data_IF_303666003401
#
_entry.id   IF_303666003401
#
_cell.length_a   1.000
_cell.length_b   1.000
_cell.length_c   1.000
_cell.angle_alpha   90.00
_cell.angle_beta   90.00
_cell.angle_gamma   90.00
#
_symmetry.space_group_name_H-M   'P 1'
#
loop_
_entity.id
_entity.type
_entity.pdbx_description
1 polymer ?
#
# COMPACT_ATOMS: atom_id res chain seq x y z
N UNK A 1 11.89 9.56 -29.20
CA UNK A 1 11.32 8.32 -28.65
C UNK A 1 10.14 8.55 -27.57
N UNK A 2 9.13 8.19 -28.10
CA UNK A 2 7.76 8.88 -27.31
C UNK A 2 8.22 7.61 -25.77
N UNK A 3 8.26 8.20 -24.65
CA UNK A 3 8.38 7.47 -23.45
C UNK A 3 6.64 7.18 -22.68
N UNK A 4 6.94 6.11 -22.53
CA UNK A 4 5.12 5.85 -21.77
C UNK A 4 5.04 6.02 -20.34
N UNK A 5 4.33 6.83 -19.93
CA UNK A 5 4.28 6.59 -18.17
C UNK A 5 3.67 5.58 -17.38
N UNK A 6 4.22 4.88 -16.55
CA UNK A 6 3.37 3.98 -15.94
C UNK A 6 3.91 4.07 -14.36
N UNK A 7 2.76 3.38 -13.75
CA UNK A 7 2.52 2.96 -12.40
C UNK A 7 2.97 1.10 -12.41
N UNK A 8 4.20 1.24 -11.35
CA UNK A 8 3.86 -0.40 -10.96
C UNK A 8 3.38 -0.91 -9.76
N UNK A 9 2.69 -2.01 -10.90
CA UNK A 9 1.33 -2.27 -9.99
C UNK A 9 2.22 -3.76 -9.04
N UNK A 10 3.40 -4.94 -9.72
CA UNK A 10 3.60 -5.82 -9.08
C UNK A 10 5.19 -6.17 -9.56
N UNK A 11 5.55 -6.91 -9.00
CA UNK A 11 7.14 -7.68 -9.10
C UNK A 11 7.24 -9.28 -9.36
N UNK A 12 7.21 -9.39 -10.32
CA UNK A 12 7.55 -10.90 -10.76
C UNK A 12 9.38 -11.15 -10.69
N UNK A 13 10.16 -11.45 -9.84
CA UNK A 13 11.33 -11.66 -10.42
C UNK A 13 12.01 -10.61 -10.78
N UNK A 14 12.26 -10.19 -11.78
CA UNK A 14 12.94 -9.12 -12.54
C UNK A 14 12.07 -8.58 -13.37
N UNK A 15 10.87 -9.21 -13.58
CA UNK A 15 9.62 -8.44 -14.58
C UNK A 15 9.16 -7.63 -13.64
N UNK A 16 8.50 -6.65 -14.29
CA UNK A 16 7.30 -5.76 -13.11
C UNK A 16 6.02 -5.75 -14.37
N UNK A 17 5.03 -5.97 -13.36
CA UNK A 17 3.65 -5.48 -14.15
C UNK A 17 3.46 -3.89 -14.28
N UNK A 18 3.02 -3.06 -14.97
CA UNK A 18 3.05 -1.68 -15.28
C UNK A 18 1.82 -1.27 -15.70
N UNK A 19 0.82 -0.50 -14.83
CA UNK A 19 -0.62 0.21 -15.50
C UNK A 19 0.22 1.26 -16.53
N UNK A 20 -0.35 1.64 -17.41
CA UNK A 20 -0.11 2.72 -18.55
C UNK A 20 -1.48 2.95 -18.57
N UNK A 21 -1.23 4.55 -19.94
CA UNK A 21 -2.74 5.07 -20.25
C UNK A 21 -3.36 3.96 -21.27
N UNK A 22 -2.24 2.79 -21.93
CA UNK A 22 -2.51 2.03 -23.27
C UNK A 22 -2.93 0.70 -22.69
N UNK A 23 -3.02 0.71 -20.97
CA UNK A 23 -3.40 -0.60 -20.22
C UNK A 23 -1.97 -0.99 -19.22
N UNK A 24 -2.22 -2.41 -19.24
CA UNK A 24 -1.35 -3.34 -18.69
C UNK A 24 0.32 -3.81 -19.76
N UNK A 25 0.81 -3.17 -19.25
CA UNK A 25 2.35 -3.84 -19.39
C UNK A 25 2.98 -4.78 -19.16
N UNK A 26 4.36 -5.51 -19.34
CA UNK A 26 5.55 -6.25 -18.56
C UNK A 26 6.29 -5.53 -19.18
N UNK A 27 7.55 -4.96 -18.14
CA UNK A 27 8.08 -4.08 -18.42
C UNK A 27 9.72 -4.96 -17.40
N UNK A 28 11.08 -4.43 -17.33
CA UNK A 28 12.22 -5.00 -17.07
C UNK A 28 13.09 -4.10 -17.05
N UNK A 29 13.86 -3.93 -15.64
CA UNK A 29 14.64 -2.86 -15.20
C UNK A 29 15.80 -2.78 -16.53
N UNK A 30 15.70 -1.77 -17.05
CA UNK A 30 17.32 -1.42 -17.69
C UNK A 30 19.05 -1.54 -17.09
N UNK A 31 19.85 -1.60 -17.24
CA UNK A 31 21.21 -2.00 -16.42
C UNK A 31 21.27 -0.68 -15.83
N UNK A 32 21.42 0.64 -16.59
CA UNK A 32 22.18 2.06 -16.16
C UNK A 32 20.85 2.24 -14.97
N UNK A 33 19.63 2.32 -14.92
CA UNK A 33 18.72 2.24 -13.77
C UNK A 33 18.75 1.70 -12.61
N UNK A 34 19.16 0.50 -13.26
CA UNK A 34 19.84 -0.61 -11.66
C UNK A 34 20.71 -0.34 -10.76
N UNK A 35 21.39 0.75 -11.77
CA UNK A 35 23.03 0.79 -11.05
C UNK A 35 22.93 2.18 -10.14
N UNK A 36 21.84 3.27 -10.16
CA UNK A 36 21.72 4.45 -9.76
C UNK A 36 20.49 4.71 -9.09
N UNK A 37 19.92 3.85 -9.28
CA UNK A 37 18.31 3.94 -8.54
C UNK A 37 18.43 3.17 -7.22
N UNK A 38 17.27 3.99 -5.99
CA UNK A 38 16.62 2.83 -5.20
C UNK A 38 16.48 1.55 -5.61
N UNK A 39 16.38 0.67 -5.30
CA UNK A 39 15.07 -0.40 -5.51
C UNK A 39 13.50 -0.10 -5.53
N UNK A 40 13.56 -0.44 -7.37
CA UNK A 40 12.34 -0.30 -7.44
C UNK A 40 10.93 -1.16 -6.62
N UNK A 41 9.77 -0.40 -6.25
CA UNK A 41 8.85 -1.52 -5.38
C UNK A 41 7.09 -0.65 -6.34
N UNK A 42 6.61 -1.79 -5.81
CA UNK A 42 4.96 -0.88 -6.05
C UNK A 42 4.79 0.36 -5.57
N UNK A 43 4.12 0.73 -6.58
CA UNK A 43 3.49 1.91 -6.46
C UNK A 43 4.43 2.95 -6.60
N UNK A 44 5.34 2.40 -7.26
CA UNK A 44 6.58 3.46 -8.28
C UNK A 44 5.99 4.09 -9.80
N UNK A 45 6.34 4.92 -10.11
CA UNK A 45 6.15 5.99 -11.31
C UNK A 45 7.03 5.74 -12.19
N UNK A 46 7.08 5.27 -13.09
CA UNK A 46 7.98 4.86 -14.16
C UNK A 46 7.78 5.23 -15.38
N UNK A 47 9.14 5.52 -16.33
CA UNK A 47 9.36 5.78 -17.69
C UNK A 47 9.51 4.66 -18.30
N UNK A 48 8.80 4.25 -19.42
CA UNK A 48 8.60 3.21 -20.25
C UNK A 48 9.67 3.54 -21.85
N UNK A 49 10.08 2.37 -22.41
CA UNK A 49 10.69 2.40 -23.69
C UNK A 49 10.12 1.10 -23.82
N UNK A 50 9.62 1.07 -25.55
CA UNK A 50 9.21 -0.49 -25.56
C UNK A 50 10.73 -1.03 -26.44
N UNK A 51 10.66 -2.09 -25.76
CA UNK A 51 11.73 -2.99 -26.16
C UNK A 51 11.54 -3.40 -28.11
N UNK A 52 12.66 -2.84 -29.03
CA UNK A 52 12.38 -3.29 -30.43
C UNK A 52 12.12 -4.92 -30.49
N UNK A 53 12.73 -5.88 -29.56
CA UNK A 53 12.71 -6.77 -29.56
C UNK A 53 12.21 -7.95 -28.76
N UNK A 54 11.12 -7.85 -28.35
CA UNK A 54 9.73 -8.70 -26.96
C UNK A 54 9.19 -8.37 -26.58
N UNK A 55 8.08 -8.78 -25.92
CA UNK A 55 7.05 -8.75 -25.28
C UNK A 55 7.18 -7.55 -24.24
N UNK A 56 8.15 -7.08 -23.77
CA UNK A 56 8.46 -6.38 -22.76
C UNK A 56 9.17 -4.45 -22.71
N UNK A 57 8.70 -4.14 -22.17
CA UNK A 57 9.08 -2.27 -22.00
C UNK A 57 10.15 -2.70 -21.15
N UNK A 58 11.12 -1.50 -21.69
CA UNK A 58 12.04 -1.06 -20.79
C UNK A 58 11.80 0.02 -19.84
N UNK A 59 11.92 -0.08 -18.27
CA UNK A 59 12.12 1.04 -17.05
C UNK A 59 13.44 1.73 -17.53
N UNK A 60 13.22 2.61 -18.06
CA UNK A 60 14.13 3.65 -18.62
C UNK A 60 14.96 4.81 -17.19
N UNK A 61 13.77 5.21 -16.60
CA UNK A 61 13.63 6.05 -15.61
C UNK A 61 12.81 5.61 -14.44
N UNK A 62 12.34 6.07 -13.01
CA UNK A 62 11.95 5.80 -12.14
C UNK A 62 11.34 7.78 -11.40
N UNK A 63 10.31 7.99 -11.42
CA UNK A 63 9.94 9.23 -10.89
C UNK A 63 10.26 9.75 -9.38
N UNK A 64 10.01 10.46 -9.01
CA UNK A 64 10.62 10.94 -7.84
C UNK A 64 9.08 10.53 -6.44
N UNK A 65 9.75 9.94 -5.88
CA UNK A 65 8.29 9.48 -5.01
C UNK A 65 8.27 10.91 -4.31
N UNK A 66 6.36 10.75 -4.08
CA UNK A 66 6.22 11.31 -3.07
C UNK A 66 5.63 11.21 -1.57
N UNK A 67 6.07 9.93 -1.34
CA UNK A 67 5.93 9.03 -0.04
C UNK A 67 7.04 7.87 -0.48
N UNK A 68 7.06 6.97 0.94
CA UNK A 68 7.60 5.78 0.86
C UNK A 68 7.47 4.95 2.23
N UNK A 69 6.80 3.90 2.25
CA UNK A 69 6.25 2.70 3.18
C UNK A 69 7.38 2.13 3.35
N UNK A 70 8.02 1.91 4.43
CA UNK A 70 9.19 1.39 4.35
C UNK A 70 9.13 0.78 5.96
N UNK A 71 10.13 -0.59 6.03
CA UNK A 71 9.78 -1.20 7.58
C UNK A 71 11.20 -1.24 7.50
N UNK A 72 11.82 -1.16 9.03
CA UNK A 72 13.20 -0.73 9.42
C UNK A 72 13.31 -2.44 9.49
N UNK A 73 14.41 -3.09 9.46
CA UNK A 73 14.99 -4.16 9.16
C UNK A 73 15.88 -4.27 10.42
N UNK A 74 16.08 -5.36 11.32
CA UNK A 74 16.90 -5.15 12.45
C UNK A 74 18.27 -5.75 11.63
N UNK A 75 19.35 -5.46 12.48
CA UNK A 75 20.56 -5.98 12.18
C UNK A 75 21.34 -4.96 11.62
N UNK A 76 21.11 -3.42 11.23
CA UNK A 76 21.52 -2.82 10.37
C UNK A 76 21.72 -3.17 9.09
N UNK A 77 20.86 -3.82 8.75
CA UNK A 77 20.60 -3.88 6.97
C UNK A 77 20.05 -2.85 6.57
N UNK A 78 19.20 -1.85 7.22
CA UNK A 78 18.72 -0.57 6.23
C UNK A 78 17.34 -0.54 6.44
N UNK A 79 16.30 0.25 5.88
CA UNK A 79 15.30 -0.09 5.84
C UNK A 79 14.74 -0.83 4.22
N UNK A 80 13.83 -1.55 4.57
CA UNK A 80 12.92 -2.66 3.49
C UNK A 80 11.99 -1.53 2.95
N UNK A 81 12.11 -1.14 1.98
CA UNK A 81 10.86 -0.39 1.35
C UNK A 81 10.11 -1.40 0.40
N UNK A 82 8.82 -1.17 1.10
CA UNK A 82 7.61 -1.89 0.73
C UNK A 82 6.68 -1.46 -0.26
N UNK A 83 6.15 0.04 -0.41
CA UNK A 83 5.40 0.46 -1.38
C UNK A 83 5.89 2.18 -1.24
N UNK A 84 5.77 2.57 -3.25
CA UNK A 84 5.78 4.12 -2.61
C UNK A 84 4.51 4.77 -3.27
N UNK A 85 4.49 5.85 -3.10
CA UNK A 85 3.68 6.93 -3.56
C UNK A 85 2.57 6.70 -2.84
N UNK A 86 2.39 6.50 -1.47
CA UNK A 86 1.40 5.58 -0.93
C UNK A 86 0.28 6.97 -0.21
N UNK A 87 -1.28 7.16 -0.28
CA UNK A 87 -1.34 8.70 0.45
C UNK A 87 -2.19 7.91 2.08
N UNK A 88 -2.11 7.17 2.16
CA UNK A 88 -2.49 6.72 3.30
C UNK A 88 -2.79 5.28 3.39
N UNK A 89 -2.61 4.93 5.33
CA UNK A 89 -2.26 2.64 5.26
C UNK A 89 -3.49 3.09 6.02
N UNK A 90 -4.42 2.15 5.80
CA UNK A 90 -5.63 1.62 6.68
C UNK A 90 -5.37 0.16 7.21
N UNK A 91 -5.45 -0.06 8.63
CA UNK A 91 -4.84 -0.79 9.55
C UNK A 91 -6.20 -1.97 9.42
N UNK A 92 -6.88 -2.89 9.14
CA UNK A 92 -8.07 -3.79 9.30
C UNK A 92 -7.47 -4.41 10.89
N UNK A 93 -8.77 -4.71 11.29
CA UNK A 93 -9.18 -5.82 12.36
C UNK A 93 -10.63 -6.08 12.40
N UNK A 94 -10.51 -7.57 13.20
CA UNK A 94 -12.07 -7.84 13.49
C UNK A 94 -12.56 -7.42 14.60
N UNK A 95 -13.65 -7.55 14.76
CA UNK A 95 -14.31 -7.79 15.90
C UNK A 95 -14.34 -8.94 16.95
N UNK A 96 -14.28 -9.44 16.17
CA UNK A 96 -13.96 -11.05 16.49
C UNK A 96 -13.67 -11.92 15.07
N UNK A 97 -13.31 -13.02 15.62
CA UNK A 97 -12.54 -14.17 14.36
C UNK A 97 -12.00 -13.76 13.23
N UNK A 98 -10.27 -12.99 13.20
CA UNK A 98 -9.92 -13.57 14.55
C UNK A 98 -10.49 -12.56 15.94
N UNK A 99 -9.89 -12.83 16.54
CA UNK A 99 -9.62 -11.31 18.02
C UNK A 99 -9.07 -10.72 17.56
N UNK A 100 -9.42 -9.30 17.78
CA UNK A 100 -8.34 -7.86 17.78
C UNK A 100 -7.16 -8.08 18.38
N UNK A 101 -5.76 -7.86 18.13
CA UNK A 101 -4.90 -7.80 18.58
C UNK A 101 -3.90 -6.25 18.60
N UNK A 102 -4.65 -5.61 19.70
CA UNK A 102 -3.96 -4.28 20.02
C UNK A 102 -2.36 -3.93 20.10
N UNK A 103 -1.62 -4.66 20.18
CA UNK A 103 0.01 -4.56 19.49
C UNK A 103 0.45 -4.92 18.09
N UNK A 104 -0.74 -5.61 17.10
CA UNK A 104 -0.41 -5.41 16.04
C UNK A 104 -0.90 -3.71 15.13
N UNK A 105 -2.14 -3.62 16.08
CA UNK A 105 -2.72 -2.57 16.03
C UNK A 105 -1.52 -1.46 15.79
N UNK A 106 -1.75 -1.29 16.81
CA UNK A 106 -0.28 0.29 17.57
C UNK A 106 1.06 0.00 16.51
N UNK A 107 1.45 -1.00 16.46
CA UNK A 107 3.07 -1.71 15.35
C UNK A 107 2.95 -0.82 14.17
N UNK A 108 1.11 -1.41 13.30
CA UNK A 108 1.29 -0.62 12.28
C UNK A 108 1.23 0.56 11.92
N UNK A 109 0.27 1.43 12.83
CA UNK A 109 -0.24 2.76 13.26
C UNK A 109 1.24 3.01 13.09
N UNK A 110 2.06 3.32 14.12
CA UNK A 110 3.21 3.75 14.47
C UNK A 110 4.43 3.59 13.09
N UNK A 111 4.44 2.42 12.07
CA UNK A 111 4.90 2.26 10.65
C UNK A 111 4.72 3.02 9.82
N UNK A 112 3.50 3.49 9.76
CA UNK A 112 2.65 4.77 9.28
C UNK A 112 2.91 5.73 9.61
N UNK A 113 2.61 6.48 10.74
CA UNK A 113 3.39 7.24 11.58
C UNK A 113 4.74 8.00 10.97
N UNK A 114 5.57 6.77 11.20
CA UNK A 114 7.17 6.92 11.37
C UNK A 114 7.66 7.08 9.65
N UNK A 115 6.62 6.87 8.85
CA UNK A 115 6.66 6.89 7.54
C UNK A 115 6.10 8.15 7.36
N UNK A 116 6.02 9.23 8.20
CA UNK A 116 4.84 10.54 7.77
C UNK A 116 3.52 10.29 6.69
N UNK A 117 3.54 8.63 6.52
CA UNK A 117 1.85 8.40 5.77
C UNK A 117 0.76 8.32 7.16
N UNK A 118 -0.18 9.21 6.44
CA UNK A 118 -1.79 9.15 7.18
C UNK A 118 -1.91 7.55 7.44
N UNK A 119 -2.59 7.50 8.36
CA UNK A 119 -3.18 6.21 8.71
C UNK A 119 -4.54 6.45 9.29
N UNK A 120 -5.28 5.16 9.60
CA UNK A 120 -7.12 4.80 10.02
C UNK A 120 -6.88 3.55 10.38
N UNK A 121 -8.20 2.61 11.11
CA UNK A 121 -8.27 2.07 11.64
C UNK A 121 -9.56 1.60 10.95
N UNK A 122 -9.85 -0.03 10.23
CA UNK A 122 -11.17 -0.38 10.10
C UNK A 122 -11.36 -1.42 10.97
N UNK A 123 -12.38 -1.48 11.81
CA UNK A 123 -12.73 -2.31 12.42
C UNK A 123 -13.88 -3.01 11.52
N UNK A 124 -13.91 -4.42 11.18
CA UNK A 124 -14.36 -5.25 10.22
C UNK A 124 -15.43 -5.88 11.32
N UNK A 125 -16.48 -6.77 10.81
CA UNK A 125 -17.49 -7.96 11.44
C UNK A 125 -18.35 -7.05 12.73
N UNK A 126 -18.40 -5.86 12.22
CA UNK A 126 -19.62 -5.00 13.79
C UNK A 126 -20.94 -6.09 13.74
N UNK A 127 -21.25 -7.01 12.67
CA UNK A 127 -21.99 -7.79 13.26
C UNK A 127 -22.16 -8.94 13.67
N UNK A 128 -21.26 -9.49 14.07
CA UNK A 128 -20.30 -10.03 15.52
C UNK A 128 -20.62 -9.54 16.64
N UNK A 129 -19.80 -8.81 16.81
CA UNK A 129 -19.61 -8.12 18.20
C UNK A 129 -19.53 -6.06 17.81
N UNK A 130 -20.05 -5.66 18.88
CA UNK A 130 -19.63 -4.17 18.84
C UNK A 130 -18.12 -3.49 18.68
N UNK A 131 -18.22 -2.62 17.58
CA UNK A 131 -17.07 -1.74 17.56
C UNK A 131 -16.55 -1.21 18.81
N UNK A 132 -17.55 -0.92 19.92
CA UNK A 132 -17.05 0.44 20.91
C UNK A 132 -15.65 0.41 21.62
N UNK A 133 -15.48 -1.22 21.99
CA UNK A 133 -14.61 -1.03 23.38
C UNK A 133 -13.21 -1.25 22.30
N UNK A 134 -13.19 -1.58 20.96
CA UNK A 134 -11.92 -1.33 20.43
C UNK A 134 -11.67 0.44 19.99
N UNK A 135 -13.27 0.66 19.11
CA UNK A 135 -12.72 2.19 18.98
C UNK A 135 -12.39 3.11 20.20
N UNK A 136 -13.10 2.76 21.52
CA UNK A 136 -12.66 3.44 22.62
C UNK A 136 -11.20 3.56 22.88
N UNK A 137 -10.58 2.60 22.92
CA UNK A 137 -9.47 2.68 22.64
C UNK A 137 -8.11 3.44 22.14
N UNK A 138 -8.97 3.88 20.86
CA UNK A 138 -8.51 4.58 20.07
C UNK A 138 -9.05 6.20 19.42
N UNK A 139 -10.33 6.65 20.81
CA UNK A 139 -10.04 7.65 21.03
C UNK A 139 -9.33 8.43 21.28
N UNK A 140 -9.20 10.05 20.56
CA UNK A 140 -8.47 10.86 21.22
C UNK A 140 -6.65 10.51 19.61
N UNK A 141 -6.68 9.53 19.56
CA UNK A 141 -5.40 9.60 18.74
C UNK A 141 -5.46 10.36 17.37
N UNK A 142 -6.18 11.07 16.85
CA UNK A 142 -6.91 11.32 15.72
C UNK A 142 -6.54 10.91 14.40
N UNK A 143 -6.78 9.39 14.49
CA UNK A 143 -6.96 8.01 13.82
C UNK A 143 -8.76 8.25 13.14
N UNK A 144 -8.55 8.38 11.87
CA UNK A 144 -9.97 7.95 11.58
C UNK A 144 -10.55 6.32 11.52
N UNK A 145 -11.73 6.27 12.67
CA UNK A 145 -11.72 5.06 12.55
C UNK A 145 -13.27 4.39 11.95
N UNK A 146 -13.10 3.76 11.23
CA UNK A 146 -14.29 2.86 10.09
C UNK A 146 -14.81 1.37 10.77
N UNK A 147 -16.00 1.68 11.31
CA UNK A 147 -16.71 0.55 11.96
C UNK A 147 -17.52 0.07 10.47
N UNK A 148 -16.90 -1.85 10.14
CA UNK A 148 -17.56 -1.92 8.87
C UNK A 148 -18.33 -3.63 9.37
N UNK A 149 -19.26 -3.66 8.40
CA UNK A 149 -19.29 -5.50 8.13
C UNK A 149 -19.93 -5.64 6.82
N UNK A 150 -18.38 -6.20 6.06
CA UNK A 150 -18.85 -6.64 4.75
C UNK A 150 -19.89 -7.49 4.74
N UNK A 151 -19.78 -8.20 5.31
CA UNK A 151 -21.07 -9.27 5.24
C UNK A 151 -22.67 -8.69 5.39
N UNK A 152 -22.92 -7.41 6.61
CA UNK A 152 -24.10 -6.68 6.07
C UNK A 152 -24.23 -5.77 5.09
N UNK A 153 -22.96 -5.15 4.40
CA UNK A 153 -22.74 -4.15 3.63
C UNK A 153 -23.14 -2.49 4.71
N UNK A 154 -22.48 -2.87 5.57
CA UNK A 154 -22.86 -1.91 7.31
C UNK A 154 -21.15 -0.78 6.43
N UNK A 155 -20.96 0.55 6.97
CA UNK A 155 -19.89 1.16 7.10
C UNK A 155 -19.37 1.32 5.74
N UNK A 156 -19.40 0.79 4.86
CA UNK A 156 -18.59 0.64 3.30
C UNK A 156 -18.72 1.57 2.27
N UNK A 157 -19.99 2.85 2.23
CA UNK A 157 -19.98 3.82 2.24
C UNK A 157 -19.06 4.98 2.64
N UNK A 158 -18.72 5.15 3.85
CA UNK A 158 -18.01 5.93 4.60
C UNK A 158 -16.63 5.31 4.02
N UNK A 159 -16.45 4.40 4.47
CA UNK A 159 -14.82 3.54 3.84
C UNK A 159 -14.20 3.90 2.36
N UNK A 160 -15.56 4.10 1.16
CA UNK A 160 -15.63 4.00 0.14
C UNK A 160 -15.21 5.42 -0.32
N UNK A 161 -15.95 6.42 0.54
CA UNK A 161 -15.20 8.08 0.83
C UNK A 161 -13.74 8.07 0.72
N UNK A 162 -13.68 7.54 1.94
CA UNK A 162 -11.86 7.54 2.36
C UNK A 162 -10.47 7.11 1.44
N UNK A 163 -11.26 6.08 0.93
CA UNK A 163 -10.17 5.29 -0.32
C UNK A 163 -10.63 6.22 -1.83
N UNK A 164 -11.74 6.69 -2.07
CA UNK A 164 -11.78 7.35 -3.16
C UNK A 164 -10.34 8.64 -3.34
N UNK A 165 -9.61 8.09 -4.74
CA UNK A 165 -8.69 9.01 -5.22
C UNK A 165 -7.79 9.12 -4.34
N UNK A 166 -7.53 7.81 -3.42
CA UNK A 166 -5.91 7.47 -3.13
C UNK A 166 -5.36 6.18 -3.11
N UNK A 167 -4.16 6.59 -2.95
CA UNK A 167 -3.27 5.33 -3.04
C UNK A 167 -3.33 4.43 -1.07
N UNK A 168 -4.25 3.40 -1.61
CA UNK A 168 -4.24 3.15 -0.35
C UNK A 168 -3.18 1.87 -0.23
N UNK A 169 -3.09 1.42 1.75
CA UNK A 169 -2.33 0.08 1.85
C UNK A 169 -3.52 -0.16 2.83
N UNK A 170 -3.25 -1.20 2.20
CA UNK A 170 -4.62 -2.12 3.68
C UNK A 170 -3.46 -3.08 4.12
N UNK A 171 -3.80 -3.36 5.27
CA UNK A 171 -2.75 -4.04 5.83
C UNK A 171 -3.67 -4.75 7.49
N UNK A 172 -2.97 -5.76 7.34
CA UNK A 172 -3.91 -6.55 9.12
C UNK A 172 -3.59 -8.09 9.40
N UNK A 173 -4.65 -8.69 10.19
CA UNK A 173 -4.56 -10.37 10.43
C UNK A 173 -4.69 -11.05 9.09
N UNK A 174 -4.91 -12.14 8.88
CA UNK A 174 -5.40 -12.81 8.18
C UNK A 174 -6.70 -13.01 8.46
N UNK A 175 -7.87 -13.09 7.84
CA UNK A 175 -9.13 -13.49 8.09
C UNK A 175 -10.23 -12.39 8.58
N UNK A 176 -9.61 -11.10 8.87
CA UNK A 176 -10.28 -9.88 8.99
C UNK A 176 -11.40 -9.59 8.48
#
# INVERSE_FOLDING_TARGET
MVSLAGLVLERDGAIYRVLTDQGEVRAILRGKVKQKSAKLVVGDRVQLEPEPQGDHHAIIAIDERTSLLARRVPEGRGDRSIVANVDQVLVVTATRDPAPLPQLIDRLLVVAEANRISAGLVINKVDLESAETLAAHYLGTGYPIHATSVKRGAGLEALRATLHNRVSVVTGPSGV
#
